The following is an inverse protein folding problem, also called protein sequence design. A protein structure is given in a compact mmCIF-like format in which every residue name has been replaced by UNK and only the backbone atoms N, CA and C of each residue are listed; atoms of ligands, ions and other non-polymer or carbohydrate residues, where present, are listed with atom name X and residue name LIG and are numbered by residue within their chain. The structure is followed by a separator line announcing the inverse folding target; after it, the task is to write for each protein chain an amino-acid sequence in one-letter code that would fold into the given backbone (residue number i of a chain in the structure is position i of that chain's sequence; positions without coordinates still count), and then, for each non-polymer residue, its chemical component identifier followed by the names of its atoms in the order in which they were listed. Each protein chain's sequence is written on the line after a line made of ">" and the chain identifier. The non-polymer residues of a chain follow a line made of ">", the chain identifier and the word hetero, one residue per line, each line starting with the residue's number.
data_IF_639639456105
#
_entry.id   IF_639639456105
#
_cell.length_a   1.000
_cell.length_b   1.000
_cell.length_c   1.000
_cell.angle_alpha   90.00
_cell.angle_beta   90.00
_cell.angle_gamma   90.00
#
_symmetry.space_group_name_H-M   'P 1'
#
loop_
_entity.id
_entity.type
_entity.pdbx_description
1 polymer ?
#
# COMPACT_ATOMS: atom_id res chain seq x y z
N UNK A 1 60.27 -36.68 42.95
CA UNK A 1 59.19 -35.28 42.99
C UNK A 1 59.11 -34.76 41.29
N UNK A 2 57.81 -35.66 40.73
CA UNK A 2 56.46 -35.38 41.10
C UNK A 2 55.93 -33.89 40.54
N UNK A 3 55.63 -34.05 39.24
CA UNK A 3 54.32 -33.89 38.64
C UNK A 3 53.86 -32.12 38.94
N UNK A 4 53.66 -31.86 37.75
CA UNK A 4 52.26 -30.84 37.16
C UNK A 4 51.75 -29.87 37.90
N UNK A 5 51.07 -29.66 36.38
CA UNK A 5 49.85 -28.02 36.83
C UNK A 5 50.49 -27.07 37.08
N UNK A 6 50.00 -25.33 37.26
CA UNK A 6 49.07 -25.23 36.08
C UNK A 6 49.35 -23.87 34.98
N UNK A 7 48.57 -23.45 34.12
CA UNK A 7 47.53 -23.43 33.71
C UNK A 7 47.70 -22.42 31.87
N UNK A 8 46.84 -22.75 31.50
CA UNK A 8 46.13 -22.16 30.11
C UNK A 8 44.53 -21.13 30.12
N UNK A 9 45.15 -19.88 30.00
CA UNK A 9 43.76 -19.30 30.52
C UNK A 9 43.43 -18.32 29.01
N UNK A 10 42.29 -19.48 28.98
CA UNK A 10 41.48 -19.22 27.91
C UNK A 10 40.10 -18.37 27.98
N UNK A 11 40.33 -16.80 27.78
CA UNK A 11 39.48 -16.14 28.27
C UNK A 11 38.42 -16.52 26.65
N UNK A 12 37.13 -17.00 27.23
CA UNK A 12 35.77 -16.98 26.30
C UNK A 12 35.29 -15.50 27.27
N UNK A 13 35.47 -15.27 26.03
CA UNK A 13 34.53 -13.70 25.82
C UNK A 13 33.02 -14.08 25.38
N UNK A 14 32.36 -14.58 26.69
CA UNK A 14 30.99 -14.78 26.35
C UNK A 14 29.95 -13.18 26.06
N UNK A 15 29.74 -13.14 24.71
CA UNK A 15 28.78 -12.15 24.51
C UNK A 15 27.83 -11.96 25.48
N UNK A 16 27.06 -11.08 25.98
CA UNK A 16 25.94 -11.44 26.52
C UNK A 16 24.46 -10.18 25.21
N UNK A 17 24.24 -11.40 25.06
CA UNK A 17 22.74 -10.77 24.13
C UNK A 17 21.99 -10.95 24.61
N UNK A 18 21.81 -9.84 24.83
CA UNK A 18 20.73 -9.05 26.04
C UNK A 18 19.22 -9.28 25.39
N UNK A 19 18.92 -10.26 24.89
CA UNK A 19 17.29 -10.34 24.47
C UNK A 19 16.17 -9.65 25.38
N UNK A 20 15.50 -9.11 25.53
CA UNK A 20 14.59 -8.01 26.32
C UNK A 20 13.31 -9.13 26.17
N UNK A 21 12.92 -10.00 27.46
CA UNK A 21 12.10 -10.83 27.41
C UNK A 21 10.84 -9.70 27.95
N UNK A 22 10.50 -9.27 26.89
CA UNK A 22 9.46 -7.90 27.17
C UNK A 22 7.92 -8.57 26.28
N UNK A 23 6.81 -8.28 26.59
CA UNK A 23 5.82 -8.26 25.74
C UNK A 23 5.99 -7.84 24.32
N UNK A 24 5.48 -8.61 22.72
CA UNK A 24 5.56 -7.72 21.68
C UNK A 24 5.58 -6.15 21.52
N UNK A 25 4.06 -5.93 22.76
CA UNK A 25 3.28 -4.79 22.67
C UNK A 25 4.49 -3.69 23.47
N UNK A 26 5.14 -4.03 24.06
CA UNK A 26 6.22 -3.24 24.77
C UNK A 26 7.67 -2.99 24.18
N UNK A 27 8.15 -4.61 24.23
CA UNK A 27 9.07 -4.08 22.45
C UNK A 27 9.01 -3.14 21.45
N UNK A 28 7.88 -3.44 21.07
CA UNK A 28 7.66 -2.37 20.41
C UNK A 28 7.80 -0.72 20.48
N UNK A 29 7.28 -0.24 21.58
CA UNK A 29 7.70 1.13 22.04
C UNK A 29 8.80 0.93 22.65
N UNK A 30 9.61 0.06 23.12
CA UNK A 30 10.85 0.05 23.51
C UNK A 30 11.76 0.61 22.33
N UNK A 31 11.55 -0.50 21.22
CA UNK A 31 12.43 -0.10 20.13
C UNK A 31 11.71 1.14 19.36
N UNK A 32 10.74 2.15 19.38
CA UNK A 32 10.33 3.36 19.11
C UNK A 32 11.15 4.03 19.73
N UNK A 33 11.37 4.36 20.99
CA UNK A 33 12.51 4.76 21.84
C UNK A 33 13.58 4.86 21.44
N UNK A 34 14.07 3.71 21.34
CA UNK A 34 15.75 3.31 20.90
C UNK A 34 16.03 3.88 19.03
N UNK A 35 14.64 4.23 18.40
CA UNK A 35 14.56 4.91 17.07
C UNK A 35 14.66 6.04 17.00
N UNK A 36 13.61 7.16 18.14
CA UNK A 36 13.97 8.14 18.53
C UNK A 36 15.41 8.66 18.81
N UNK A 37 15.87 7.91 19.60
CA UNK A 37 17.77 8.38 19.67
C UNK A 37 18.11 7.88 18.91
N UNK A 38 18.29 6.89 17.99
CA UNK A 38 19.16 6.85 17.22
C UNK A 38 18.86 7.81 16.24
N UNK A 39 17.74 8.18 15.59
CA UNK A 39 17.61 9.03 14.85
C UNK A 39 18.48 10.74 15.42
N UNK A 40 17.75 11.21 16.61
CA UNK A 40 18.48 12.03 16.99
C UNK A 40 19.97 12.42 17.15
N UNK A 41 20.76 10.55 17.81
CA UNK A 41 22.10 11.33 17.05
C UNK A 41 22.63 10.75 15.62
N UNK A 42 21.39 10.61 14.85
CA UNK A 42 22.49 10.98 13.53
C UNK A 42 22.76 9.10 12.94
N UNK A 43 22.80 8.21 14.23
CA UNK A 43 22.72 6.44 13.57
C UNK A 43 21.97 6.02 12.79
N UNK A 44 21.88 6.36 11.54
CA UNK A 44 20.99 6.12 10.49
C UNK A 44 20.86 4.53 10.12
N UNK A 45 22.49 3.86 10.45
CA UNK A 45 22.57 2.38 10.52
C UNK A 45 21.15 1.24 11.88
N UNK A 46 21.69 1.72 12.78
CA UNK A 46 21.14 1.58 13.67
C UNK A 46 19.31 1.59 13.83
N UNK A 47 19.04 2.98 13.58
CA UNK A 47 17.20 3.49 12.94
C UNK A 47 16.83 2.77 12.22
N UNK A 48 17.50 1.85 11.01
CA UNK A 48 17.09 0.96 9.87
C UNK A 48 16.97 -0.17 10.55
N UNK A 49 18.09 -0.34 11.57
CA UNK A 49 18.15 -2.02 12.79
C UNK A 49 16.61 -1.70 13.29
N UNK A 50 16.56 -0.90 14.01
CA UNK A 50 15.18 -0.82 14.79
C UNK A 50 13.95 -0.71 14.27
N UNK A 51 13.54 0.05 12.94
CA UNK A 51 12.47 -0.29 11.81
C UNK A 51 12.62 -2.07 11.12
N UNK A 52 13.44 -2.04 11.17
CA UNK A 52 13.36 -4.02 10.70
C UNK A 52 13.49 -4.97 11.70
N UNK A 53 13.27 -4.57 13.16
CA UNK A 53 13.06 -5.42 14.23
C UNK A 53 11.68 -4.98 14.67
N UNK A 54 11.04 -3.99 14.68
CA UNK A 54 9.95 -3.20 14.82
C UNK A 54 8.98 -3.82 13.96
N UNK A 55 8.70 -4.04 12.49
CA UNK A 55 7.88 -4.81 11.44
C UNK A 55 8.32 -6.17 11.43
N UNK A 56 9.25 -7.25 12.63
CA UNK A 56 9.27 -8.40 12.99
C UNK A 56 8.06 -8.60 13.92
N UNK A 57 7.35 -7.73 14.85
CA UNK A 57 6.98 -8.22 15.73
C UNK A 57 5.32 -8.11 15.30
N UNK A 58 4.55 -8.92 15.70
CA UNK A 58 3.11 -9.24 14.98
C UNK A 58 1.76 -8.28 15.90
N UNK A 59 2.38 -7.03 15.65
CA UNK A 59 1.77 -6.10 16.75
C UNK A 59 1.55 -5.05 15.80
N UNK A 60 0.34 -4.18 16.46
CA UNK A 60 0.13 -2.56 15.53
C UNK A 60 1.53 -1.66 15.89
N UNK A 61 1.91 -1.15 14.87
CA UNK A 61 2.92 -0.31 14.93
C UNK A 61 2.58 1.16 15.42
N UNK A 62 3.26 1.65 15.93
CA UNK A 62 3.17 3.26 16.77
C UNK A 62 2.97 4.29 15.53
N UNK A 63 1.89 4.72 15.45
CA UNK A 63 1.71 6.01 14.30
C UNK A 63 3.29 6.88 13.66
N UNK A 64 3.77 7.28 14.91
CA UNK A 64 5.24 8.06 14.93
C UNK A 64 6.12 7.31 14.13
N UNK A 65 6.22 5.78 14.03
CA UNK A 65 7.09 5.21 13.68
C UNK A 65 7.50 5.14 11.66
N UNK A 66 5.97 5.76 11.87
CA UNK A 66 6.10 6.17 9.91
C UNK A 66 6.95 7.53 9.67
N UNK A 67 6.64 8.32 10.79
CA UNK A 67 7.31 9.53 10.79
C UNK A 67 9.13 9.05 10.84
N UNK A 68 9.65 8.48 11.20
CA UNK A 68 10.78 8.64 11.42
C UNK A 68 11.29 7.27 10.56
N UNK A 69 10.43 6.35 10.11
CA UNK A 69 10.43 5.41 9.04
C UNK A 69 11.03 6.93 7.49
N UNK A 70 10.15 7.91 7.24
CA UNK A 70 10.48 8.97 6.25
C UNK A 70 11.49 9.26 6.59
N UNK A 71 11.91 9.40 7.84
CA UNK A 71 13.47 10.50 7.77
C UNK A 71 14.65 9.18 7.74
N UNK A 72 14.67 8.17 7.72
CA UNK A 72 15.50 7.19 7.14
C UNK A 72 15.44 6.96 5.75
N UNK A 73 14.67 6.73 5.31
CA UNK A 73 14.07 6.39 3.83
C UNK A 73 15.12 8.50 2.89
N UNK A 74 14.49 9.68 3.66
CA UNK A 74 15.00 10.84 3.32
C UNK A 74 16.54 10.78 3.00
N UNK A 75 17.26 10.01 4.28
CA UNK A 75 18.31 9.66 4.33
C UNK A 75 19.26 8.62 3.22
N UNK A 76 18.81 8.21 2.64
CA UNK A 76 18.98 6.69 2.00
C UNK A 76 18.65 7.07 0.32
N UNK A 77 18.15 8.85 0.38
CA UNK A 77 17.45 8.99 -1.07
C UNK A 77 16.27 8.19 -1.61
N UNK A 78 15.53 7.38 -0.93
CA UNK A 78 14.53 6.85 -1.16
C UNK A 78 13.12 7.59 -1.35
N UNK A 79 13.50 8.75 -2.34
CA UNK A 79 12.27 9.69 -2.11
C UNK A 79 10.82 9.74 -2.64
N UNK A 80 10.62 8.77 -3.53
CA UNK A 80 9.14 8.38 -3.51
C UNK A 80 8.75 7.69 -2.39
N UNK A 81 9.30 6.80 -1.44
CA UNK A 81 9.12 6.03 -0.65
C UNK A 81 9.01 6.90 0.50
N UNK A 82 9.50 7.77 0.79
CA UNK A 82 9.61 8.68 1.74
C UNK A 82 8.72 9.14 1.60
N UNK A 83 8.38 9.91 0.88
CA UNK A 83 6.64 10.54 1.07
C UNK A 83 5.87 9.57 1.12
N UNK A 84 5.71 8.30 0.34
CA UNK A 84 4.51 7.92 0.86
C UNK A 84 4.08 7.44 2.13
N UNK A 85 5.46 6.62 2.97
CA UNK A 85 5.70 7.05 4.19
C UNK A 85 5.05 8.18 5.20
N UNK A 86 5.44 9.11 4.93
CA UNK A 86 5.42 10.74 5.38
C UNK A 86 3.89 10.62 4.99
N UNK A 87 3.07 10.63 4.35
CA UNK A 87 1.98 11.17 3.74
C UNK A 87 0.54 9.97 4.43
N UNK A 88 1.20 8.92 4.56
CA UNK A 88 0.51 8.41 5.78
C UNK A 88 0.48 8.48 7.28
N UNK A 89 1.75 8.98 7.34
CA UNK A 89 2.05 9.17 9.17
C UNK A 89 0.57 10.80 8.86
N UNK A 90 0.67 11.78 8.09
CA UNK A 90 0.03 13.32 7.80
C UNK A 90 -1.41 12.91 8.20
N UNK A 91 -1.94 11.75 7.38
CA UNK A 91 -3.50 11.22 7.00
C UNK A 91 -3.98 10.64 8.64
N UNK A 92 -3.10 9.55 8.86
CA UNK A 92 -3.09 8.95 10.07
C UNK A 92 -3.30 9.49 11.65
N UNK A 93 -2.22 10.91 11.47
CA UNK A 93 -2.17 11.77 12.63
C UNK A 93 -2.85 12.72 12.58
N UNK A 94 -3.54 13.28 12.16
CA UNK A 94 -4.27 14.32 11.52
C UNK A 94 -3.25 15.57 11.65
N UNK A 95 -3.75 16.91 12.08
CA UNK A 95 -3.24 18.04 12.24
C UNK A 95 -2.65 18.35 13.61
N UNK A 96 -2.88 16.92 14.35
CA UNK A 96 -2.94 16.78 16.13
C UNK A 96 -1.34 16.32 15.87
N UNK A 97 -0.90 15.81 15.14
CA UNK A 97 0.10 14.34 15.23
C UNK A 97 1.46 15.74 15.30
N UNK A 98 2.34 14.83 16.18
CA UNK A 98 3.45 15.47 17.16
C UNK A 98 4.59 16.20 15.65
N UNK A 99 4.43 15.38 14.64
CA UNK A 99 5.84 15.54 13.65
C UNK A 99 4.78 16.09 12.39
N UNK A 100 3.55 17.01 12.10
CA UNK A 100 2.26 17.05 11.78
C UNK A 100 3.21 17.68 10.39
N UNK A 101 3.76 19.33 10.52
CA UNK A 101 3.90 20.16 9.87
C UNK A 101 5.97 20.05 9.37
N UNK A 102 6.65 19.09 10.18
CA UNK A 102 7.44 18.35 9.76
C UNK A 102 7.68 17.82 8.67
N UNK A 103 6.61 16.38 8.59
CA UNK A 103 6.21 15.70 7.60
C UNK A 103 5.89 16.23 6.05
N UNK A 104 5.17 16.76 6.62
CA UNK A 104 4.79 17.82 5.39
C UNK A 104 5.90 19.05 4.96
N UNK A 105 6.74 19.55 5.13
CA UNK A 105 7.96 19.94 4.85
C UNK A 105 8.59 18.89 3.88
N UNK A 106 9.35 17.45 4.90
CA UNK A 106 9.68 16.95 4.33
C UNK A 106 8.90 16.00 3.13
N UNK A 107 7.83 15.96 2.91
CA UNK A 107 7.09 15.59 1.54
C UNK A 107 7.44 16.50 0.44
N UNK A 108 7.27 17.75 0.82
CA UNK A 108 7.97 18.95 -0.26
C UNK A 108 9.26 18.73 -0.32
N UNK A 109 9.89 18.48 0.53
CA UNK A 109 11.15 18.19 -0.31
C UNK A 109 12.05 17.14 -0.74
N UNK A 110 11.41 16.20 -0.19
CA UNK A 110 11.44 14.61 -1.18
C UNK A 110 10.49 14.95 -2.86
N UNK A 111 9.52 15.24 -2.61
CA UNK A 111 9.13 15.56 -4.17
C UNK A 111 9.80 16.80 -5.24
N UNK A 112 11.03 17.66 -4.82
CA UNK A 112 11.80 18.59 -4.92
C UNK A 112 13.13 17.51 -5.33
N UNK A 113 13.13 16.78 -4.84
CA UNK A 113 14.20 15.71 -4.41
C UNK A 113 13.85 14.44 -5.74
N UNK A 114 13.23 14.38 -5.78
CA UNK A 114 12.67 13.38 -6.97
C UNK A 114 12.42 13.61 -8.19
N UNK A 115 11.94 15.14 -8.52
CA UNK A 115 12.07 16.03 -9.73
C UNK A 115 13.65 16.57 -9.91
N UNK A 116 14.35 16.36 -9.22
CA UNK A 116 16.07 16.73 -9.27
C UNK A 116 16.76 15.31 -9.57
N UNK A 117 16.37 14.46 -9.28
CA UNK A 117 16.78 13.20 -10.07
C UNK A 117 16.61 12.81 -11.40
N UNK A 118 15.57 13.12 -11.65
CA UNK A 118 14.61 12.95 -13.08
C UNK A 118 15.71 14.04 -13.93
N UNK A 119 15.64 15.04 -13.38
CA UNK A 119 16.04 16.49 -14.26
C UNK A 119 17.84 16.17 -14.53
N UNK A 120 18.44 15.80 -13.45
CA UNK A 120 19.83 15.41 -13.61
C UNK A 120 20.59 13.91 -14.75
N UNK A 121 19.20 13.52 -14.99
CA UNK A 121 19.51 12.31 -15.86
C UNK A 121 19.59 12.54 -17.01
N UNK A 122 21.31 12.54 -17.38
CA UNK A 122 22.11 13.04 -18.64
C UNK A 122 21.29 12.41 -19.84
N UNK A 123 21.17 13.00 -20.81
CA UNK A 123 20.23 12.89 -22.15
C UNK A 123 21.50 11.93 -23.27
N UNK A 124 21.45 10.45 -22.38
CA UNK A 124 21.08 9.29 -23.58
C UNK A 124 20.09 9.12 -24.06
N UNK A 125 20.50 9.24 -25.26
CA UNK A 125 19.14 8.50 -26.31
C UNK A 125 19.09 7.28 -26.93
N UNK A 126 19.24 6.70 -25.57
CA UNK A 126 18.40 5.12 -26.56
C UNK A 126 16.64 6.01 -26.43
N UNK A 127 16.72 5.89 -27.78
CA UNK A 127 15.01 6.19 -28.50
C UNK A 127 13.90 4.95 -27.35
N UNK A 128 13.43 5.38 -26.64
CA UNK A 128 12.32 4.71 -26.04
C UNK A 128 11.45 4.98 -27.11
N UNK A 129 12.11 3.86 -27.67
CA UNK A 129 10.40 3.87 -28.66
C UNK A 129 9.42 3.44 -27.62
N UNK A 130 8.36 4.80 -27.90
CA UNK A 130 6.72 4.68 -27.56
C UNK A 130 6.74 3.10 -27.71
N UNK A 131 6.61 2.62 -26.82
CA UNK A 131 6.22 1.17 -26.76
C UNK A 131 4.55 1.04 -27.08
N UNK A 132 4.13 1.46 -28.36
CA UNK A 132 3.00 1.29 -29.11
C UNK A 132 2.36 -0.01 -28.43
N UNK A 133 1.18 0.18 -27.02
CA UNK A 133 0.79 -0.99 -26.51
C UNK A 133 0.31 -2.35 -27.44
N UNK A 134 1.31 -3.56 -27.47
CA UNK A 134 0.53 -4.11 -28.49
C UNK A 134 -0.53 -5.14 -27.88
N UNK A 135 -0.44 -4.62 -26.31
CA UNK A 135 -1.48 -6.00 -25.20
C UNK A 135 -2.76 -5.01 -24.67
N UNK A 136 -2.79 -3.34 -25.30
CA UNK A 136 -3.86 -3.11 -24.57
C UNK A 136 -4.99 -3.28 -25.70
N UNK A 137 -5.15 -3.34 -26.38
CA UNK A 137 -5.79 -3.48 -27.58
C UNK A 137 -6.35 -5.14 -27.76
N UNK A 138 -5.03 -6.37 -27.37
CA UNK A 138 -5.31 -7.48 -27.28
C UNK A 138 -6.12 -8.10 -25.85
N UNK A 139 -5.68 -7.04 -24.49
CA UNK A 139 -7.01 -7.74 -23.93
C UNK A 139 -8.18 -7.10 -23.50
N UNK A 140 -8.95 -6.18 -24.23
CA UNK A 140 -9.73 -5.08 -24.17
C UNK A 140 -10.69 -6.34 -25.30
N UNK A 141 -10.10 -6.59 -26.43
CA UNK A 141 -10.47 -7.34 -27.39
C UNK A 141 -11.21 -8.44 -27.30
N UNK A 142 -10.11 -9.08 -26.18
CA UNK A 142 -10.62 -10.67 -25.51
C UNK A 142 -11.57 -10.57 -24.42
N UNK A 143 -12.19 -9.54 -23.60
CA UNK A 143 -12.87 -8.94 -22.98
C UNK A 143 -14.59 -8.38 -23.91
N UNK A 144 -14.01 -7.88 -25.02
CA UNK A 144 -15.18 -8.15 -25.53
C UNK A 144 -15.63 -9.35 -25.97
N UNK A 145 -15.16 -10.43 -26.97
CA UNK A 145 -15.73 -11.70 -26.68
C UNK A 145 -15.94 -11.97 -26.26
N UNK A 146 -15.40 -12.54 -24.73
CA UNK A 146 -16.02 -13.28 -23.21
C UNK A 146 -17.36 -12.55 -23.15
N UNK A 147 -17.51 -11.17 -23.24
CA UNK A 147 -18.78 -10.57 -22.98
C UNK A 147 -19.78 -10.60 -24.16
N UNK A 148 -19.54 -10.72 -25.20
CA UNK A 148 -19.93 -10.84 -26.48
C UNK A 148 -20.57 -8.86 -26.97
N UNK A 149 -19.37 -8.05 -26.51
CA UNK A 149 -20.02 -6.58 -26.83
C UNK A 149 -18.94 -6.27 -27.72
N UNK A 150 -19.44 -5.38 -28.59
CA UNK A 150 -18.13 -4.03 -29.13
C UNK A 150 -18.38 -2.94 -28.34
N UNK A 151 -18.66 -2.57 -27.49
CA UNK A 151 -18.09 -1.39 -26.47
C UNK A 151 -16.99 -1.70 -25.74
N UNK A 152 -15.93 -1.39 -25.56
CA UNK A 152 -14.95 -1.44 -24.64
C UNK A 152 -15.02 -1.10 -23.70
N UNK A 153 -15.67 0.16 -23.17
CA UNK A 153 -16.26 0.54 -21.86
C UNK A 153 -16.95 -0.34 -21.10
N UNK A 154 -18.50 -0.77 -21.99
CA UNK A 154 -19.32 -2.51 -21.24
C UNK A 154 -18.08 -3.09 -21.35
N UNK A 155 -17.53 -3.64 -21.70
CA UNK A 155 -16.59 -4.79 -21.63
C UNK A 155 -16.04 -5.13 -20.45
N UNK A 156 -15.09 -3.73 -20.17
CA UNK A 156 -14.47 -3.54 -19.16
C UNK A 156 -15.28 -3.35 -17.75
N UNK A 157 -16.41 -2.67 -17.74
CA UNK A 157 -17.03 -2.53 -16.60
C UNK A 157 -17.92 -4.29 -16.48
N UNK A 158 -18.03 -4.77 -17.32
CA UNK A 158 -18.85 -6.53 -17.06
C UNK A 158 -17.40 -7.11 -16.15
N UNK A 159 -16.17 -6.80 -16.68
CA UNK A 159 -15.39 -7.86 -16.38
C UNK A 159 -15.75 -7.45 -14.47
N UNK A 160 -15.17 -6.03 -14.51
CA UNK A 160 -15.19 -5.45 -13.19
C UNK A 160 -16.11 -5.89 -12.34
N UNK A 161 -17.44 -6.01 -12.94
CA UNK A 161 -18.73 -6.45 -11.85
C UNK A 161 -18.34 -7.66 -11.70
N UNK A 162 -18.08 -8.62 -12.47
CA UNK A 162 -17.58 -10.28 -12.87
C UNK A 162 -17.24 -10.60 -11.12
N UNK A 163 -16.11 -9.91 -11.23
CA UNK A 163 -14.68 -9.88 -10.12
C UNK A 163 -15.74 -9.08 -8.74
N UNK A 164 -16.15 -8.24 -8.78
CA UNK A 164 -16.69 -7.99 -7.48
C UNK A 164 -17.90 -8.86 -6.80
N UNK A 165 -18.63 -9.55 -7.71
CA UNK A 165 -19.89 -10.52 -7.62
C UNK A 165 -19.33 -11.60 -7.04
N UNK A 166 -18.32 -12.35 -7.63
CA UNK A 166 -17.53 -13.33 -7.40
C UNK A 166 -16.65 -13.43 -6.00
N UNK A 167 -15.78 -11.96 -5.90
CA UNK A 167 -15.38 -12.25 -4.51
C UNK A 167 -15.72 -11.03 -3.79
N UNK A 168 -16.61 -10.77 -2.97
CA UNK A 168 -17.12 -9.85 -2.22
C UNK A 168 -16.18 -10.15 -0.87
N UNK A 169 -16.48 -9.12 -0.22
CA UNK A 169 -15.51 -8.93 1.25
C UNK A 169 -16.30 -9.31 2.26
N UNK A 170 -16.24 -10.19 2.78
CA UNK A 170 -16.67 -11.41 3.98
C UNK A 170 -16.58 -11.00 5.37
N UNK A 171 -15.12 -10.87 5.36
CA UNK A 171 -14.18 -10.23 6.80
C UNK A 171 -13.68 -11.58 7.55
N UNK A 172 -14.05 -13.10 6.25
CA UNK A 172 -13.90 -13.88 7.76
C UNK A 172 -12.66 -15.53 6.10
N UNK A 173 -12.36 -15.94 7.04
CA UNK A 173 -11.58 -16.82 5.95
C UNK A 173 -12.80 -18.20 5.96
N UNK A 174 -13.72 -17.98 6.55
CA UNK A 174 -14.56 -19.68 6.36
C UNK A 174 -16.00 -18.16 5.51
N UNK A 175 -16.05 -18.50 4.60
CA UNK A 175 -17.18 -18.32 3.59
C UNK A 175 -18.50 -18.98 4.02
N UNK A 176 -19.62 -18.67 4.44
CA UNK A 176 -20.79 -19.15 4.92
C UNK A 176 -21.98 -19.19 3.37
N UNK A 177 -22.48 -20.07 2.62
CA UNK A 177 -22.82 -20.24 1.50
C UNK A 177 -24.61 -19.90 2.45
N UNK A 178 -24.69 -19.17 1.50
CA UNK A 178 -26.19 -18.67 1.40
C UNK A 178 -26.57 -17.66 2.23
N UNK A 179 -25.21 -17.35 3.35
CA UNK A 179 -25.41 -16.00 4.18
C UNK A 179 -25.20 -14.94 3.13
N UNK A 180 -25.86 -13.63 3.54
CA UNK A 180 -24.93 -12.34 3.01
C UNK A 180 -24.61 -11.57 3.85
N UNK A 181 -23.67 -11.46 3.66
CA UNK A 181 -22.75 -11.11 5.09
C UNK A 181 -21.37 -9.82 4.23
N UNK A 182 -20.52 -9.15 5.15
CA UNK A 182 -19.91 -8.28 4.45
C UNK A 182 -20.08 -7.06 3.60
N UNK A 183 -19.26 -7.12 2.41
CA UNK A 183 -19.54 -6.09 1.44
C UNK A 183 -19.76 -6.39 -0.04
N UNK A 184 -20.45 -5.85 -0.70
CA UNK A 184 -20.61 -6.16 -2.11
C UNK A 184 -20.97 -5.02 -2.42
N UNK A 185 -19.87 -5.07 -4.07
CA UNK A 185 -19.25 -3.58 -4.68
C UNK A 185 -20.68 -4.05 -6.47
N UNK A 186 -20.98 -2.51 -6.64
CA UNK A 186 -21.36 -2.92 -7.89
C UNK A 186 -21.12 -1.38 -8.44
N UNK A 187 -20.15 -1.44 -10.39
CA UNK A 187 -19.92 -0.44 -10.81
C UNK A 187 -20.72 -0.03 -11.85
N UNK A 188 -21.27 1.45 -11.56
CA UNK A 188 -21.83 1.36 -12.85
C UNK A 188 -20.91 2.92 -13.82
N UNK A 189 -21.18 2.51 -14.79
CA UNK A 189 -20.62 4.00 -15.76
C UNK A 189 -21.27 5.12 -15.80
N UNK A 190 -20.87 6.46 -15.56
CA UNK A 190 -21.70 7.76 -15.77
C UNK A 190 -20.92 8.48 -16.87
N UNK A 191 -21.62 9.29 -17.76
CA UNK A 191 -20.68 10.64 -18.06
C UNK A 191 -19.99 11.28 -17.80
N UNK A 192 -18.32 10.72 -18.09
CA UNK A 192 -17.34 11.48 -17.70
C UNK A 192 -16.62 10.73 -16.04
N UNK A 193 -17.21 9.64 -15.75
CA UNK A 193 -17.03 9.39 -14.64
C UNK A 193 -17.70 7.99 -14.14
N UNK A 194 -17.48 7.49 -13.19
CA UNK A 194 -17.96 6.13 -12.66
C UNK A 194 -19.19 6.38 -11.43
N UNK A 195 -19.56 5.34 -11.29
CA UNK A 195 -20.46 5.31 -9.54
C UNK A 195 -20.18 4.00 -9.58
N UNK A 196 -19.83 3.78 -7.80
CA UNK A 196 -20.00 2.79 -7.09
C UNK A 196 -21.02 2.89 -5.98
N UNK A 197 -21.20 1.90 -6.10
CA UNK A 197 -22.54 1.38 -5.33
C UNK A 197 -21.95 0.29 -4.50
N UNK A 198 -21.89 0.37 -3.40
CA UNK A 198 -21.83 -0.42 -2.19
C UNK A 198 -23.12 -0.86 -1.00
N UNK A 199 -22.68 -2.20 -0.96
CA UNK A 199 -24.22 -2.91 -0.08
C UNK A 199 -23.09 -4.10 1.35
N UNK A 200 -23.70 -2.68 2.09
CA UNK A 200 -22.93 -3.36 3.43
C UNK A 200 -24.04 -4.35 4.07
N UNK A 201 -23.62 -5.61 4.60
CA UNK A 201 -24.42 -6.29 5.72
C UNK A 201 -23.51 -6.31 7.03
N UNK A 202 -23.26 -5.39 7.00
CA UNK A 202 -22.16 -5.53 8.74
C UNK A 202 -23.02 -5.23 9.71
N UNK A 203 -23.78 -4.35 9.54
CA UNK A 203 -24.62 -3.27 10.52
C UNK A 203 -25.67 -4.44 10.83
N UNK A 204 -26.21 -5.57 10.78
CA UNK A 204 -27.29 -6.33 10.54
C UNK A 204 -28.64 -6.28 9.40
N UNK A 205 -28.45 -4.54 9.37
CA UNK A 205 -29.61 -4.51 8.10
C UNK A 205 -28.93 -4.13 7.22
N UNK A 206 -29.69 -4.51 6.18
CA UNK A 206 -28.35 -4.43 4.41
C UNK A 206 -28.43 -3.04 4.07
N UNK A 207 -27.41 -2.23 4.44
CA UNK A 207 -27.46 -0.50 3.89
C UNK A 207 -26.90 -0.44 2.74
N UNK A 208 -27.25 0.27 2.31
CA UNK A 208 -27.27 0.88 0.84
C UNK A 208 -26.36 2.33 0.50
N UNK A 209 -24.76 2.54 0.17
CA UNK A 209 -24.66 3.87 -0.35
C UNK A 209 -24.20 3.59 -2.00
N UNK A 210 -23.73 5.03 -2.58
CA UNK A 210 -23.58 5.55 -3.44
C UNK A 210 -22.52 6.59 -3.80
N UNK A 211 -21.84 6.24 -4.41
CA UNK A 211 -20.48 7.64 -4.79
C UNK A 211 -20.32 7.54 -6.54
N UNK A 212 -19.93 8.69 -6.14
CA UNK A 212 -19.64 9.42 -7.93
C UNK A 212 -18.29 9.88 -7.88
N UNK A 213 -17.48 9.63 -9.20
CA UNK A 213 -16.48 9.87 -9.41
C UNK A 213 -16.02 10.43 -10.49
N UNK A 214 -15.84 11.52 -10.86
CA UNK A 214 -15.44 11.84 -12.31
C UNK A 214 -13.89 11.86 -12.67
N UNK A 215 -13.59 11.05 -14.11
CA UNK A 215 -12.55 10.83 -14.14
C UNK A 215 -11.62 12.34 -14.58
N UNK A 216 -11.93 13.34 -14.91
CA UNK A 216 -11.08 14.07 -15.70
C UNK A 216 -10.64 14.65 -14.70
N UNK A 217 -9.05 14.55 -14.35
CA UNK A 217 -8.02 15.26 -13.79
C UNK A 217 -7.29 14.18 -12.93
N UNK A 218 -8.08 12.82 -13.00
CA UNK A 218 -7.36 12.10 -12.19
C UNK A 218 -6.05 11.09 -12.24
N UNK A 219 -5.48 10.87 -11.73
CA UNK A 219 -4.62 9.45 -12.47
C UNK A 219 -5.45 8.40 -12.29
N UNK A 220 -5.47 7.98 -13.62
CA UNK A 220 -6.35 6.54 -13.99
C UNK A 220 -5.09 5.00 -13.10
N UNK A 221 -4.38 5.43 -12.45
CA UNK A 221 -3.26 4.01 -12.66
C UNK A 221 -3.53 4.11 -10.62
N UNK A 222 -4.30 2.94 -10.84
CA UNK A 222 -5.21 2.79 -9.95
C UNK A 222 -3.90 1.65 -9.03
N UNK A 223 -3.89 1.84 -7.70
CA UNK A 223 -3.12 1.40 -6.72
C UNK A 223 -3.88 0.54 -6.40
N UNK A 224 -3.01 -1.15 -5.45
CA UNK A 224 -4.08 -2.15 -5.26
C UNK A 224 -3.28 -2.31 -3.81
N UNK A 225 -3.60 -3.21 -2.79
CA UNK A 225 -2.98 -3.90 -1.53
C UNK A 225 -3.82 -5.41 -1.12
N UNK A 226 -3.07 -5.89 -0.29
CA UNK A 226 -3.37 -6.79 0.48
C UNK A 226 -2.56 -7.21 1.68
N UNK A 227 -3.95 -7.47 2.44
CA UNK A 227 -3.51 -8.66 3.80
C UNK A 227 -4.03 -9.49 4.24
N UNK A 228 -3.16 -11.06 4.20
CA UNK A 228 -3.51 -12.11 4.82
C UNK A 228 -3.93 -11.95 6.48
N UNK A 229 -3.80 -10.81 7.41
CA UNK A 229 -4.57 -10.65 8.31
C UNK A 229 -5.80 -10.39 8.54
N UNK A 230 -6.28 -9.35 7.61
CA UNK A 230 -7.34 -8.92 7.46
C UNK A 230 -8.55 -9.87 6.55
N UNK A 231 -7.65 -10.56 6.06
CA UNK A 231 -8.21 -11.59 4.96
C UNK A 231 -8.97 -11.16 3.91
N UNK A 232 -8.27 -10.02 3.52
CA UNK A 232 -8.78 -8.90 2.65
C UNK A 232 -7.85 -8.31 1.16
N UNK A 233 -8.27 -7.94 0.44
CA UNK A 233 -7.37 -7.31 -0.67
C UNK A 233 -8.79 -5.64 -0.88
N UNK A 234 -7.53 -4.54 -1.37
CA UNK A 234 -8.35 -3.38 -1.63
C UNK A 234 -7.91 -2.93 -3.02
N UNK A 235 -8.31 -1.73 -3.83
CA UNK A 235 -8.08 -0.70 -4.74
C UNK A 235 -7.66 0.37 -3.57
N UNK A 236 -6.91 1.43 -3.97
CA UNK A 236 -6.86 2.64 -3.40
C UNK A 236 -7.57 3.91 -4.60
N UNK A 237 -8.09 4.76 -3.86
CA UNK A 237 -8.80 5.82 -4.51
C UNK A 237 -8.47 6.62 -4.85
N UNK A 238 -8.74 7.04 -6.59
CA UNK A 238 -7.90 7.63 -7.73
C UNK A 238 -7.14 8.86 -7.39
N UNK A 239 -8.55 9.72 -6.69
CA UNK A 239 -7.97 10.92 -6.28
C UNK A 239 -7.14 11.05 -4.54
N UNK A 240 -6.82 9.92 -3.46
CA UNK A 240 -6.66 9.86 -2.99
C UNK A 240 -5.92 8.33 -2.67
N UNK A 241 -4.44 8.41 -2.88
CA UNK A 241 -3.69 7.10 -2.54
C UNK A 241 -3.81 6.16 -1.47
N UNK A 242 -4.13 6.73 -0.39
CA UNK A 242 -4.20 6.15 1.14
C UNK A 242 -5.57 5.89 1.32
N UNK A 243 -6.41 6.28 0.92
CA UNK A 243 -7.54 5.72 1.11
C UNK A 243 -8.20 4.65 0.24
N UNK A 244 -8.79 3.28 1.05
CA UNK A 244 -8.76 2.34 0.42
C UNK A 244 -10.50 2.42 -0.10
N UNK A 245 -10.36 2.29 -1.50
CA UNK A 245 -11.78 2.47 -1.97
C UNK A 245 -12.69 1.23 -2.00
N UNK A 246 -12.41 0.37 -2.48
CA UNK A 246 -13.12 -1.21 -2.88
C UNK A 246 -12.43 -1.97 -1.93
N UNK A 247 -12.65 -2.90 -1.65
CA UNK A 247 -12.47 -4.00 -0.46
C UNK A 247 -13.21 -5.17 -1.34
N UNK A 248 -12.19 -6.22 -1.50
CA UNK A 248 -12.74 -7.53 -1.67
C UNK A 248 -11.76 -8.44 -0.76
N UNK A 249 -12.17 -9.71 -1.14
CA UNK A 249 -12.20 -11.26 0.16
C UNK A 249 -10.41 -11.27 -0.40
N UNK A 250 -9.62 -12.14 0.55
CA UNK A 250 -8.23 -11.78 0.04
C UNK A 250 -7.71 -13.56 -1.24
N UNK A 251 -7.18 -12.59 -2.13
CA UNK A 251 -7.59 -13.09 -3.07
C UNK A 251 -6.54 -12.41 -4.41
N UNK A 252 -4.96 -12.72 -4.28
CA UNK A 252 -3.70 -11.58 -4.87
C UNK A 252 -4.27 -11.34 -6.55
N UNK A 253 -4.57 -12.42 -7.11
CA UNK A 253 -4.81 -12.34 -8.45
C UNK A 253 -5.89 -11.86 -8.69
N UNK A 254 -6.75 -11.88 -8.39
CA UNK A 254 -8.09 -10.67 -8.19
C UNK A 254 -8.36 -9.43 -8.19
N UNK A 255 -7.40 -9.36 -7.19
CA UNK A 255 -6.81 -7.89 -7.15
C UNK A 255 -5.91 -7.14 -8.34
N UNK A 256 -5.16 -8.22 -8.66
CA UNK A 256 -4.50 -7.57 -9.43
C UNK A 256 -5.21 -7.18 -10.99
N UNK A 257 -6.22 -8.50 -11.73
CA UNK A 257 -6.98 -8.06 -12.49
C UNK A 257 -7.84 -7.08 -12.31
N UNK A 258 -8.53 -6.94 -11.25
CA UNK A 258 -9.08 -5.76 -10.98
C UNK A 258 -8.46 -4.42 -10.98
N UNK A 259 -7.33 -4.43 -10.72
CA UNK A 259 -6.76 -3.05 -10.88
C UNK A 259 -6.45 -2.65 -12.33
N UNK A 260 -6.34 -3.96 -12.97
CA UNK A 260 -5.49 -3.67 -14.21
C UNK A 260 -7.18 -3.15 -15.24
N UNK A 261 -8.04 -4.05 -14.72
CA UNK A 261 -9.61 -3.59 -15.59
C UNK A 261 -9.97 -1.99 -15.44
N UNK A 262 -9.90 -1.78 -13.68
CA UNK A 262 -10.22 -0.62 -13.58
C UNK A 262 -9.44 0.61 -13.67
N UNK A 263 -7.77 0.17 -14.22
CA UNK A 263 -6.99 1.62 -14.81
C UNK A 263 -7.63 1.42 -15.77
N UNK A 264 -7.63 0.46 -16.69
CA UNK A 264 -8.49 0.75 -18.33
C UNK A 264 -10.00 1.13 -18.27
N UNK A 265 -10.60 1.01 -18.16
CA UNK A 265 -11.36 1.61 -18.20
C UNK A 265 -11.38 3.06 -17.53
N UNK A 266 -10.71 3.74 -16.47
CA UNK A 266 -10.78 5.28 -16.12
C UNK A 266 -9.45 5.73 -17.07
N UNK A 267 -8.91 4.86 -18.08
CA UNK A 267 -7.90 5.30 -19.10
C UNK A 267 -8.76 5.50 -20.48
N UNK A 268 -9.90 4.44 -20.59
CA UNK A 268 -11.03 4.91 -21.59
C UNK A 268 -12.10 6.00 -21.41
N UNK A 269 -12.63 6.28 -19.70
CA UNK A 269 -13.09 7.32 -20.13
C UNK A 269 -12.67 8.86 -19.83
N UNK A 270 -11.36 8.78 -19.91
CA UNK A 270 -10.61 10.33 -20.11
C UNK A 270 -10.55 10.34 -21.35
N UNK A 271 -10.29 9.47 -22.21
CA UNK A 271 -10.25 9.44 -23.98
C UNK A 271 -11.48 9.61 -24.40
N UNK A 272 -12.85 9.83 -24.23
CA UNK A 272 -14.23 9.86 -24.30
C UNK A 272 -14.57 11.29 -24.01
N UNK A 273 -13.63 12.42 -23.16
CA UNK A 273 -13.84 13.80 -22.64
C UNK A 273 -13.59 14.56 -23.82
#
# INVERSE_FOLDING_TARGET
>A
MRNLCLFLFLCLQVGIVNSSGLPPEHEVERLLLALKESVENGNWEHATSQLVLMRKLDVPQPLESHYFEGLVKIRKQEFHSARQVLERYVISSGSQGQFYEQALRLITEAEEAEKSLEGSGQKNKTSIEMVELPQRDGYIKSLQALYLTQDPVEALSMQINSLLNAHPYTGSRIKKNGVKEGLVYHLGVVKGGVTLQEKSYQDGAPMLSATSLQVAGLDPFIGAGCSSLEYACWLLHPSDKHQRWIKIDYDEMVVDELRDAMTKLLQSLQQDL
#
